data_IF_943309082403
#
_entry.id   IF_943309082403
#
_cell.length_a   1.000
_cell.length_b   1.000
_cell.length_c   1.000
_cell.angle_alpha   90.00
_cell.angle_beta   90.00
_cell.angle_gamma   90.00
#
_symmetry.space_group_name_H-M   'P 1'
#
loop_
_entity.id
_entity.type
_entity.pdbx_description
1 polymer ?
#
# COMPACT_ATOMS: atom_id res chain seq x y z
N UNK A 1 -24.15 10.95 12.00
CA UNK A 1 -23.98 10.27 10.29
C UNK A 1 -23.50 12.54 10.27
N UNK A 2 -22.65 13.43 10.25
CA UNK A 2 -22.55 14.23 9.54
C UNK A 2 -22.98 14.50 8.19
N UNK A 3 -23.63 15.88 7.79
CA UNK A 3 -24.08 16.07 6.58
C UNK A 3 -22.81 16.30 5.69
N UNK A 4 -21.73 15.26 5.09
CA UNK A 4 -20.20 15.71 4.66
C UNK A 4 -20.67 16.55 3.57
N UNK A 5 -20.01 17.75 3.61
CA UNK A 5 -19.96 18.89 2.48
C UNK A 5 -19.51 17.98 1.14
N UNK A 6 -20.26 17.71 -0.03
CA UNK A 6 -19.78 17.84 -1.26
C UNK A 6 -19.27 18.80 -2.04
N UNK A 7 -19.83 19.95 -1.75
CA UNK A 7 -18.89 21.32 -1.79
C UNK A 7 -18.35 21.79 -0.97
N UNK A 8 -16.58 21.47 -0.88
CA UNK A 8 -15.51 21.40 -0.04
C UNK A 8 -14.98 23.07 -1.01
N UNK A 9 -14.19 24.03 -0.51
CA UNK A 9 -13.81 25.15 -0.75
C UNK A 9 -12.58 24.13 -1.89
N UNK A 10 -12.06 24.96 -2.74
CA UNK A 10 -10.91 24.99 -3.93
C UNK A 10 -9.62 24.47 -3.23
N UNK A 11 -8.85 23.22 -3.58
CA UNK A 11 -7.89 22.22 -3.00
C UNK A 11 -6.66 23.46 -3.08
N UNK A 12 -6.75 24.49 -4.03
CA UNK A 12 -5.41 25.36 -4.11
C UNK A 12 -5.77 26.65 -3.69
N UNK A 13 -6.91 26.68 -2.52
CA UNK A 13 -7.31 28.38 -2.17
C UNK A 13 -6.15 29.61 -1.54
N UNK A 14 -5.78 30.44 -2.48
CA UNK A 14 -4.76 31.18 -1.86
C UNK A 14 -3.95 31.66 -0.47
N UNK A 15 -5.04 31.23 0.24
CA UNK A 15 -4.97 31.90 1.80
C UNK A 15 -3.76 30.76 2.41
N UNK A 16 -3.96 28.69 1.55
CA UNK A 16 -2.99 28.09 1.91
C UNK A 16 -1.32 28.40 2.11
N UNK A 17 -0.97 28.39 3.31
CA UNK A 17 0.28 28.28 2.75
C UNK A 17 0.91 27.06 1.66
N UNK A 18 1.67 27.43 0.98
CA UNK A 18 2.47 27.10 -0.16
C UNK A 18 3.62 26.03 0.06
N UNK A 19 4.59 26.46 0.71
CA UNK A 19 5.58 26.08 1.69
C UNK A 19 5.37 25.27 3.15
N UNK A 20 6.08 24.21 3.08
CA UNK A 20 5.73 23.33 4.63
C UNK A 20 6.82 24.41 5.50
N UNK A 21 7.97 25.36 5.10
CA UNK A 21 8.89 25.99 6.12
C UNK A 21 8.02 27.10 6.86
N UNK A 22 6.58 27.21 6.16
CA UNK A 22 5.98 28.53 6.57
C UNK A 22 4.73 27.93 8.02
N UNK A 23 4.96 26.29 7.65
CA UNK A 23 4.32 26.13 9.29
C UNK A 23 4.89 26.71 10.01
N UNK A 24 4.78 27.80 11.46
CA UNK A 24 5.45 27.89 12.00
C UNK A 24 4.85 27.13 14.13
N UNK A 25 6.13 26.03 13.97
CA UNK A 25 6.12 26.54 15.91
C UNK A 25 5.43 25.73 17.19
N UNK A 26 3.71 25.44 16.78
CA UNK A 26 3.20 24.55 17.18
C UNK A 26 2.55 23.12 16.42
N UNK A 27 2.60 23.51 15.07
CA UNK A 27 1.82 22.99 13.98
C UNK A 27 2.42 21.47 14.14
N UNK A 28 3.79 21.29 13.93
CA UNK A 28 4.45 20.00 13.91
C UNK A 28 4.08 19.11 15.29
N UNK A 29 4.10 19.76 16.13
CA UNK A 29 3.94 19.00 17.50
C UNK A 29 2.07 18.71 18.13
N UNK A 30 1.54 19.55 17.34
CA UNK A 30 0.09 19.46 16.78
C UNK A 30 -0.16 18.32 16.15
N UNK A 31 0.11 18.54 14.88
CA UNK A 31 -0.19 17.27 13.75
C UNK A 31 0.64 16.13 14.14
N UNK A 32 1.86 16.09 14.81
CA UNK A 32 1.84 14.84 15.38
C UNK A 32 1.19 13.72 16.76
N UNK A 33 0.85 14.82 17.90
CA UNK A 33 0.15 14.38 18.58
C UNK A 33 -1.61 13.99 18.16
N UNK A 34 -1.89 14.92 16.82
CA UNK A 34 -3.09 14.49 16.42
C UNK A 34 -2.77 13.22 15.54
N UNK A 35 -1.72 13.08 14.33
CA UNK A 35 -1.68 11.84 14.10
C UNK A 35 -1.73 10.52 14.55
N UNK A 36 -0.98 10.48 15.86
CA UNK A 36 -0.75 9.65 16.79
C UNK A 36 -2.84 9.20 17.66
N UNK A 37 -3.33 10.34 17.97
CA UNK A 37 -4.58 10.06 18.18
C UNK A 37 -5.81 9.69 17.03
N UNK A 38 -5.82 10.25 16.09
CA UNK A 38 -6.28 10.20 14.68
C UNK A 38 -6.09 8.67 14.42
N UNK A 39 -5.11 8.30 13.96
CA UNK A 39 -4.36 6.65 13.71
C UNK A 39 -5.15 5.47 14.73
N UNK A 40 -5.17 5.81 15.85
CA UNK A 40 -5.72 5.20 17.24
C UNK A 40 -7.44 5.04 16.82
N UNK A 41 -8.00 6.45 16.44
CA UNK A 41 -9.54 6.22 16.58
C UNK A 41 -10.19 5.58 14.83
N UNK A 42 -9.20 5.76 13.80
CA UNK A 42 -9.36 5.22 12.82
C UNK A 42 -9.36 4.08 12.64
N UNK A 43 -8.83 3.52 13.62
CA UNK A 43 -8.75 1.79 14.01
C UNK A 43 -7.53 1.55 12.63
N UNK A 44 -6.53 2.15 12.32
CA UNK A 44 -5.50 1.85 11.75
C UNK A 44 -4.79 0.73 11.47
N UNK A 45 -4.56 0.34 13.34
CA UNK A 45 -4.24 -1.32 13.04
C UNK A 45 -5.11 -2.44 12.65
N UNK A 46 -6.49 -2.29 12.54
CA UNK A 46 -7.46 -3.08 11.76
C UNK A 46 -7.12 -3.06 10.17
N UNK A 47 -7.35 -1.83 9.72
CA UNK A 47 -7.38 -1.83 8.61
C UNK A 47 -5.63 -2.01 7.95
N UNK A 48 -4.68 -1.80 8.38
CA UNK A 48 -2.91 -2.80 8.33
C UNK A 48 -3.69 -3.89 8.78
N UNK A 49 -4.00 -4.55 9.43
CA UNK A 49 -4.75 -6.21 9.75
C UNK A 49 -5.38 -6.61 7.86
N UNK A 50 -6.50 -5.78 7.77
CA UNK A 50 -6.89 -6.28 5.99
C UNK A 50 -6.14 -6.37 5.18
N UNK A 51 -5.25 -4.99 4.82
CA UNK A 51 -4.52 -4.78 3.80
C UNK A 51 -3.04 -5.86 3.98
N UNK A 52 -2.54 -6.50 5.07
CA UNK A 52 -2.08 -7.62 5.45
C UNK A 52 -2.65 -9.25 4.44
N UNK A 53 -3.82 -9.07 4.84
CA UNK A 53 -4.56 -10.21 4.00
C UNK A 53 -4.96 -9.73 2.94
N UNK A 54 -4.84 -8.51 2.08
CA UNK A 54 -4.92 -8.96 0.81
C UNK A 54 -3.54 -8.81 -0.09
N UNK A 55 -2.58 -8.87 0.98
CA UNK A 55 -1.24 -8.38 0.88
C UNK A 55 -0.87 -10.30 0.61
N UNK A 56 -1.37 -10.90 1.41
CA UNK A 56 -0.98 -12.63 1.33
C UNK A 56 -1.74 -13.23 0.76
N UNK A 57 -3.28 -12.63 0.20
CA UNK A 57 -3.71 -13.34 -0.36
C UNK A 57 -3.41 -12.75 -2.04
N UNK A 58 -2.98 -12.12 -2.23
CA UNK A 58 -2.28 -11.64 -3.21
C UNK A 58 -0.71 -12.22 -3.97
N UNK A 59 -0.27 -12.81 -2.84
CA UNK A 59 1.02 -13.11 -3.01
C UNK A 59 1.21 -14.83 -3.76
N UNK A 60 0.07 -15.80 -3.39
CA UNK A 60 -0.51 -17.14 -4.16
C UNK A 60 -0.33 -16.64 -5.77
N UNK A 61 -1.14 -15.98 -6.09
CA UNK A 61 -1.30 -16.18 -7.12
C UNK A 61 -0.05 -15.43 -8.23
N UNK A 62 0.52 -14.14 -7.72
CA UNK A 62 1.88 -13.87 -8.18
C UNK A 62 3.25 -14.55 -7.96
N UNK A 63 3.12 -15.74 -7.08
CA UNK A 63 4.25 -16.72 -7.01
C UNK A 63 3.93 -17.41 -8.01
N UNK A 64 2.57 -17.93 -8.67
CA UNK A 64 1.87 -18.86 -9.98
C UNK A 64 2.23 -18.47 -10.71
N UNK A 65 1.97 -17.02 -10.77
CA UNK A 65 2.60 -16.36 -12.12
C UNK A 65 4.21 -16.50 -12.67
N UNK A 66 4.91 -16.05 -11.20
CA UNK A 66 6.30 -16.25 -11.55
C UNK A 66 6.80 -17.42 -11.91
N UNK A 67 6.43 -18.34 -11.40
CA UNK A 67 6.85 -19.59 -11.59
C UNK A 67 6.48 -19.92 -12.73
N UNK A 68 5.36 -19.94 -13.19
CA UNK A 68 4.94 -20.69 -14.25
C UNK A 68 5.63 -19.40 -15.52
N UNK A 69 5.90 -18.01 -15.31
CA UNK A 69 7.00 -17.92 -16.17
C UNK A 69 8.01 -18.58 -16.78
N UNK A 70 8.50 -18.74 -15.46
CA UNK A 70 10.12 -19.59 -15.30
C UNK A 70 10.03 -21.47 -15.88
N UNK A 71 8.42 -21.78 -15.54
CA UNK A 71 8.97 -22.94 -16.37
C UNK A 71 8.70 -22.82 -17.87
N UNK A 72 7.92 -21.76 -18.37
CA UNK A 72 8.14 -21.67 -20.02
C UNK A 72 9.33 -21.15 -20.41
N UNK A 73 10.38 -20.43 -19.60
CA UNK A 73 12.12 -19.98 -19.81
C UNK A 73 12.52 -21.42 -19.24
N UNK A 74 12.27 -22.50 -18.76
CA UNK A 74 12.87 -23.22 -18.99
C UNK A 74 14.15 -23.59 -17.88
N UNK A 75 14.05 -22.51 -16.94
CA UNK A 75 14.80 -22.46 -15.48
C UNK A 75 14.18 -22.43 -14.27
N UNK A 76 13.38 -23.02 -14.24
CA UNK A 76 12.37 -23.48 -13.16
C UNK A 76 13.27 -23.60 -11.95
N UNK A 77 13.70 -24.38 -11.27
CA UNK A 77 15.01 -24.60 -10.31
C UNK A 77 15.42 -23.53 -10.01
N UNK A 78 16.18 -22.38 -10.80
CA UNK A 78 17.40 -21.51 -10.84
C UNK A 78 16.39 -20.15 -10.30
N UNK A 79 15.29 -20.12 -10.60
CA UNK A 79 14.62 -19.12 -10.69
C UNK A 79 13.33 -19.20 -8.86
N UNK A 80 13.65 -20.32 -8.70
CA UNK A 80 13.18 -21.00 -7.43
C UNK A 80 14.23 -20.77 -6.46
N UNK A 81 15.04 -20.76 -6.74
CA UNK A 81 16.31 -20.40 -5.58
C UNK A 81 16.35 -18.81 -5.66
N UNK A 82 16.17 -18.20 -6.37
CA UNK A 82 16.79 -16.64 -6.92
C UNK A 82 15.55 -16.01 -6.14
N UNK A 83 14.45 -16.45 -6.10
CA UNK A 83 13.15 -15.99 -4.85
C UNK A 83 13.15 -16.18 -4.02
N UNK A 84 13.65 -17.50 -3.51
CA UNK A 84 14.11 -17.32 -2.07
C UNK A 84 15.11 -16.95 -1.48
N UNK A 85 16.28 -16.62 -2.28
CA UNK A 85 17.23 -15.46 -1.89
C UNK A 85 16.51 -14.21 -1.72
N UNK A 86 15.79 -13.69 -2.38
CA UNK A 86 15.45 -12.40 -2.57
C UNK A 86 14.41 -12.11 -0.98
N UNK A 87 13.41 -12.74 -0.61
CA UNK A 87 12.39 -13.79 0.47
C UNK A 87 13.27 -13.63 1.40
N UNK A 88 14.81 -14.08 1.49
CA UNK A 88 15.56 -14.53 2.82
C UNK A 88 16.63 -13.16 3.29
N UNK A 89 16.87 -12.05 2.00
CA UNK A 89 17.15 -11.20 2.19
C UNK A 89 16.72 -9.95 2.39
N UNK A 90 15.04 -9.97 2.57
CA UNK A 90 14.13 -8.59 2.71
C UNK A 90 13.35 -8.91 3.91
N UNK A 91 12.65 -10.24 4.19
CA UNK A 91 12.51 -10.76 5.45
C UNK A 91 13.14 -11.57 6.17
N UNK A 92 13.09 -10.97 7.48
CA UNK A 92 13.22 -11.51 8.58
C UNK A 92 13.01 -12.88 8.45
N UNK A 93 13.88 -14.41 9.77
CA UNK A 93 13.12 -15.28 10.35
C UNK A 93 12.65 -16.29 9.59
N UNK A 94 13.44 -16.85 8.60
CA UNK A 94 12.86 -18.21 8.17
C UNK A 94 11.68 -17.87 7.12
N UNK A 95 11.21 -16.82 6.87
CA UNK A 95 9.95 -16.63 5.62
C UNK A 95 10.25 -17.55 4.55
N UNK A 96 11.47 -17.82 3.77
CA UNK A 96 11.57 -18.32 2.49
C UNK A 96 11.89 -19.55 2.85
N UNK A 97 11.90 -20.11 4.12
CA UNK A 97 11.42 -21.85 4.01
C UNK A 97 10.41 -22.31 3.91
N UNK A 98 8.90 -21.40 4.51
CA UNK A 98 8.36 -22.01 4.69
C UNK A 98 7.46 -21.81 3.03
N UNK A 99 8.48 -21.23 2.36
CA UNK A 99 7.36 -20.83 0.78
C UNK A 99 8.59 -21.64 0.04
N UNK A 100 9.15 -22.61 0.23
CA UNK A 100 10.24 -22.94 -0.71
C UNK A 100 9.78 -24.24 -1.13
N UNK A 101 8.44 -25.09 -0.29
CA UNK A 101 7.47 -26.23 -0.84
C UNK A 101 6.64 -25.66 -2.08
N UNK A 102 5.67 -24.91 -1.21
CA UNK A 102 5.07 -24.67 -2.92
C UNK A 102 5.51 -24.04 -3.69
N UNK A 103 6.66 -23.12 -3.47
CA UNK A 103 7.50 -23.00 -4.31
C UNK A 103 7.81 -23.66 -6.17
N UNK A 104 8.30 -24.74 -5.16
CA UNK A 104 9.15 -26.26 -6.04
C UNK A 104 7.99 -26.90 -6.56
N UNK A 105 7.28 -27.14 -6.02
CA UNK A 105 5.73 -27.71 -6.20
C UNK A 105 5.12 -27.23 -7.88
N UNK A 106 5.08 -25.78 -7.68
CA UNK A 106 4.69 -25.19 -9.13
C UNK A 106 5.70 -24.95 -10.31
N UNK A 107 7.26 -24.85 -9.48
CA UNK A 107 8.00 -25.05 -10.45
C UNK A 107 8.54 -26.07 -11.81
N UNK A 108 7.61 -27.32 -11.24
CA UNK A 108 7.76 -28.62 -12.25
C UNK A 108 6.71 -29.56 -12.61
N UNK A 109 5.50 -28.20 -12.65
CA UNK A 109 4.62 -28.11 -13.28
C UNK A 109 3.95 -28.46 -14.91
N UNK A 110 3.51 -29.29 -15.47
CA UNK A 110 3.46 -29.33 -17.12
C UNK A 110 2.89 -28.70 -17.65
N UNK A 111 1.96 -27.97 -17.31
CA UNK A 111 1.12 -27.00 -18.01
C UNK A 111 1.15 -25.49 -17.73
N UNK A 112 2.37 -25.12 -17.97
CA UNK A 112 3.33 -24.14 -17.08
C UNK A 112 2.37 -22.41 -18.39
N UNK A 113 1.99 -22.74 -19.67
CA UNK A 113 1.48 -21.80 -20.68
C UNK A 113 -0.09 -21.36 -19.96
N UNK A 114 -0.78 -22.42 -19.73
CA UNK A 114 -1.97 -21.84 -19.11
C UNK A 114 -1.95 -21.29 -17.64
N UNK A 115 -1.03 -22.50 -16.54
CA UNK A 115 -1.02 -21.74 -15.55
C UNK A 115 -0.07 -20.09 -15.77
N UNK A 116 0.46 -19.94 -16.46
CA UNK A 116 1.19 -18.57 -16.47
C UNK A 116 -0.26 -17.29 -17.10
N UNK A 117 -0.79 -17.76 -18.13
CA UNK A 117 -1.93 -16.58 -18.22
C UNK A 117 -2.84 -16.54 -16.83
N UNK A 118 -3.07 -17.22 -16.44
CA UNK A 118 -4.24 -17.77 -15.46
C UNK A 118 -3.54 -17.01 -14.22
N UNK A 119 -2.29 -17.32 -13.46
CA UNK A 119 -1.93 -16.91 -12.51
C UNK A 119 -1.65 -15.52 -12.72
N UNK A 120 -0.88 -14.88 -13.95
CA UNK A 120 -0.82 -13.37 -13.76
C UNK A 120 -2.07 -12.46 -14.03
N UNK A 121 -3.07 -13.03 -14.44
CA UNK A 121 -4.73 -12.30 -14.31
C UNK A 121 -5.17 -12.58 -12.85
N UNK A 122 -5.22 -14.13 -12.25
CA UNK A 122 -5.31 -13.44 -10.99
C UNK A 122 -4.77 -12.88 -9.97
N UNK A 123 -3.58 -12.66 -10.02
CA UNK A 123 -2.99 -11.75 -9.39
C UNK A 123 -3.10 -10.43 -9.77
N UNK A 124 -2.88 -9.86 -10.89
CA UNK A 124 -3.34 -8.84 -11.03
C UNK A 124 -4.82 -8.60 -10.68
N UNK A 125 -5.50 -9.41 -10.66
CA UNK A 125 -6.94 -9.12 -9.71
C UNK A 125 -7.06 -9.01 -8.34
N UNK A 126 -6.18 -9.97 -7.81
CA UNK A 126 -6.09 -10.55 -6.11
C UNK A 126 -5.20 -8.92 -5.78
N UNK A 127 -4.18 -8.94 -6.37
CA UNK A 127 -3.40 -7.39 -6.00
C UNK A 127 -4.36 -5.66 -6.18
N UNK A 128 -5.06 -5.83 -7.04
CA UNK A 128 -5.97 -4.84 -7.33
C UNK A 128 -7.30 -4.72 -6.09
N UNK A 129 -7.20 -6.17 -5.72
CA UNK A 129 -7.99 -5.93 -4.13
C UNK A 129 -7.18 -4.90 -2.73
N UNK A 130 -5.46 -5.49 -2.50
CA UNK A 130 -5.08 -4.65 -2.12
C UNK A 130 -5.14 -3.16 -2.55
N UNK A 131 -5.21 -2.55 -3.71
CA UNK A 131 -5.18 -1.30 -4.21
C UNK A 131 -6.78 -1.00 -3.44
N UNK A 132 -7.45 -1.66 -3.45
CA UNK A 132 -8.95 -1.36 -3.39
C UNK A 132 -8.69 -0.85 -1.95
N UNK A 133 -8.52 -2.11 -0.88
CA UNK A 133 -8.42 -1.82 0.91
C UNK A 133 -7.71 -0.71 0.96
N UNK A 134 -6.57 -0.23 0.03
CA UNK A 134 -5.58 1.06 0.64
C UNK A 134 -6.21 2.00 0.45
N UNK A 135 -7.27 2.14 -0.73
CA UNK A 135 -8.31 3.19 -1.17
C UNK A 135 -9.29 3.60 -0.21
N UNK A 136 -9.61 2.38 -0.07
CA UNK A 136 -10.84 2.45 1.62
C UNK A 136 -10.47 3.09 2.54
N UNK A 137 -8.46 3.10 3.38
CA UNK A 137 -8.09 3.04 4.11
C UNK A 137 -7.51 4.37 4.18
N UNK A 138 -7.29 5.06 3.01
CA UNK A 138 -7.54 6.47 2.36
C UNK A 138 -8.46 6.88 2.56
N UNK A 139 -9.39 6.69 2.07
CA UNK A 139 -10.86 7.55 2.58
C UNK A 139 -11.14 7.61 3.61
N UNK A 140 -10.88 6.39 4.83
CA UNK A 140 -10.96 6.82 5.99
C UNK A 140 -10.31 8.15 7.08
N UNK A 141 -9.13 7.82 6.59
CA UNK A 141 -7.69 8.77 7.01
C UNK A 141 -8.21 10.01 6.54
N UNK A 142 -8.51 10.14 5.36
CA UNK A 142 -9.07 11.94 4.82
C UNK A 142 -10.20 12.21 4.98
N UNK A 143 -11.24 11.23 5.76
CA UNK A 143 -12.59 11.71 6.28
C UNK A 143 -13.75 11.80 5.18
N UNK A 144 -13.22 10.89 4.09
CA UNK A 144 -14.16 11.15 2.69
C UNK A 144 -14.66 9.95 2.43
N UNK A 145 -15.94 9.95 2.10
CA UNK A 145 -16.82 9.08 1.28
C UNK A 145 -16.08 8.86 -0.64
N UNK A 146 -16.57 6.93 -0.46
CA UNK A 146 -15.82 6.91 -1.85
C UNK A 146 -17.33 7.64 -2.74
N UNK A 147 -16.96 8.50 -3.67
CA UNK A 147 -17.80 8.50 -4.29
C UNK A 147 -17.56 8.62 -5.95
N UNK A 148 -16.39 7.88 -6.24
CA UNK A 148 -16.09 7.17 -7.35
C UNK A 148 -16.95 6.02 -7.97
N UNK A 149 -17.63 5.91 -9.13
CA UNK A 149 -18.49 4.82 -9.92
C UNK A 149 -17.33 3.02 -9.97
N UNK A 150 -18.13 2.33 -9.33
CA UNK A 150 -17.15 0.92 -10.02
C UNK A 150 -16.49 1.41 -11.30
N UNK A 151 -16.99 1.47 -12.53
CA UNK A 151 -16.35 1.97 -13.48
C UNK A 151 -15.53 2.68 -14.26
N UNK A 152 -15.43 3.81 -12.86
CA UNK A 152 -14.24 4.30 -12.69
C UNK A 152 -13.11 3.85 -11.89
N UNK A 153 -13.40 3.43 -10.37
CA UNK A 153 -12.72 2.87 -9.05
C UNK A 153 -12.07 1.68 -9.81
N UNK A 154 -12.43 0.74 -10.73
CA UNK A 154 -12.22 -0.37 -10.75
C UNK A 154 -10.29 -0.52 -11.79
N UNK A 155 -10.58 0.48 -12.97
CA UNK A 155 -9.78 0.59 -13.83
C UNK A 155 -8.62 1.23 -13.35
N UNK A 156 -9.22 2.35 -12.46
CA UNK A 156 -7.70 3.41 -11.65
C UNK A 156 -7.24 2.49 -10.36
N UNK A 157 -7.80 1.16 -9.80
CA UNK A 157 -7.41 0.48 -9.35
C UNK A 157 -6.27 -0.43 -10.04
N UNK A 158 -6.92 -1.03 -11.06
CA UNK A 158 -5.86 -1.81 -11.79
C UNK A 158 -4.61 -1.47 -12.34
N UNK A 159 -4.99 0.00 -12.78
CA UNK A 159 -3.86 0.56 -13.50
C UNK A 159 -2.78 1.06 -12.44
N UNK A 160 -3.31 1.72 -11.12
CA UNK A 160 -2.16 1.65 -10.14
C UNK A 160 -1.79 0.51 -9.92
N UNK A 161 -2.39 -1.19 -9.33
CA UNK A 161 -1.67 -2.29 -9.53
C UNK A 161 -0.43 -2.91 -10.42
N UNK A 162 -1.29 -2.24 -11.75
CA UNK A 162 -0.21 -2.96 -12.93
C UNK A 162 0.87 -2.08 -12.63
N UNK A 163 1.06 -0.85 -12.11
CA UNK A 163 2.66 0.08 -12.09
C UNK A 163 2.87 -0.55 -10.86
N UNK A 164 2.30 -0.71 -9.70
CA UNK A 164 3.36 -1.33 -8.99
C UNK A 164 3.19 -2.29 -8.87
N UNK A 165 2.66 -3.58 -9.41
CA UNK A 165 3.81 -4.85 -10.00
C UNK A 165 4.84 -4.79 -11.03
N UNK A 166 4.70 -3.76 -11.83
CA UNK A 166 5.81 -3.71 -12.60
C UNK A 166 7.03 -2.75 -11.98
N UNK A 167 6.95 -1.91 -10.59
CA UNK A 167 7.83 -0.99 -9.89
C UNK A 167 8.30 -2.37 -9.03
N UNK A 168 7.65 -3.19 -8.60
CA UNK A 168 7.99 -4.39 -7.60
C UNK A 168 8.95 -5.35 -8.62
N UNK A 169 8.71 -5.87 -9.89
CA UNK A 169 9.44 -6.30 -10.59
C UNK A 169 10.72 -5.68 -11.26
N UNK A 170 10.63 -4.41 -11.63
CA UNK A 170 11.99 -3.30 -11.78
C UNK A 170 13.10 -3.82 -10.35
N UNK A 171 12.13 -3.53 -9.35
CA UNK A 171 13.01 -3.97 -8.12
C UNK A 171 13.48 -5.44 -7.41
N UNK A 172 12.92 -5.93 -8.20
CA UNK A 172 13.61 -7.39 -7.78
C UNK A 172 14.46 -7.80 -8.86
N UNK A 173 14.17 -7.44 -10.46
CA UNK A 173 15.91 -7.51 -11.36
C UNK A 173 16.64 -6.68 -10.94
N UNK A 174 16.78 -5.55 -10.33
CA UNK A 174 17.63 -4.99 -9.63
C UNK A 174 18.24 -5.46 -8.77
N UNK A 175 17.85 -6.19 -7.93
CA UNK A 175 18.58 -7.13 -6.43
C UNK A 175 18.91 -8.34 -7.03
N UNK A 176 18.20 -8.75 -8.25
CA UNK A 176 18.90 -10.29 -8.48
C UNK A 176 19.91 -10.32 -9.62
N UNK A 177 20.47 -8.85 -10.29
CA UNK A 177 21.10 -8.82 -11.10
C UNK A 177 22.10 -8.35 -9.88
N UNK A 178 23.29 -9.17 -10.09
CA UNK A 178 24.35 -8.97 -9.11
C UNK A 178 25.79 -9.96 -9.32
N UNK A 179 26.75 -8.95 -8.97
CA UNK A 179 27.75 -10.52 -9.10
C UNK A 179 28.04 -10.55 -10.49
N UNK A 180 27.75 -11.88 -11.02
CA UNK A 180 27.99 -12.02 -12.70
C UNK A 180 27.51 -11.35 -13.72
N UNK A 181 26.50 -10.94 -13.45
CA UNK A 181 25.74 -9.83 -14.65
C UNK A 181 26.08 -8.32 -14.80
N UNK A 182 26.14 -7.98 -13.42
CA UNK A 182 27.20 -6.89 -13.45
C UNK A 182 28.59 -6.83 -13.93
N UNK A 183 28.92 -8.17 -13.58
CA UNK A 183 30.65 -8.21 -14.02
C UNK A 183 30.72 -8.00 -15.67
N UNK A 184 29.31 -8.84 -16.25
CA UNK A 184 29.24 -9.34 -18.01
C UNK A 184 29.08 -7.61 -18.30
N UNK A 185 28.01 -7.39 -17.91
CA UNK A 185 28.10 -5.77 -18.51
C UNK A 185 29.07 -4.78 -18.30
N UNK A 186 29.77 -4.90 -17.25
CA UNK A 186 30.53 -4.29 -16.89
C UNK A 186 32.13 -4.17 -17.77
N UNK A 187 32.16 -5.48 -17.68
CA UNK A 187 33.22 -6.31 -19.68
C UNK A 187 32.86 -5.62 -20.45
N UNK A 188 31.54 -5.87 -21.07
CA UNK A 188 31.39 -5.52 -22.28
C UNK A 188 31.09 -3.52 -22.90
N UNK A 189 31.33 -3.45 -21.61
CA UNK A 189 31.22 -1.78 -21.30
C UNK A 189 32.53 -1.01 -21.26
N UNK A 190 33.12 -1.99 -20.97
CA UNK A 190 35.07 -1.17 -20.66
C UNK A 190 35.39 -1.24 -19.61
N UNK A 191 34.15 -1.17 -18.19
CA UNK A 191 33.92 -0.43 -17.06
C UNK A 191 34.84 -1.55 -16.13
N UNK A 192 35.02 -3.21 -16.33
CA UNK A 192 34.98 -4.11 -15.40
C UNK A 192 34.63 -4.32 -14.31
N UNK A 193 35.72 -4.04 -13.00
CA UNK A 193 35.29 -4.23 -11.62
C UNK A 193 34.56 -2.95 -10.94
N UNK A 194 34.81 -1.60 -11.95
CA UNK A 194 34.39 -0.50 -11.34
C UNK A 194 32.75 -0.61 -11.59
N UNK A 195 32.22 -1.21 -12.71
CA UNK A 195 30.80 -0.96 -13.04
C UNK A 195 30.25 -1.88 -11.92
N UNK A 196 30.64 -2.53 -11.53
CA UNK A 196 30.45 -3.39 -10.26
C UNK A 196 29.98 -2.86 -8.57
N UNK A 197 31.06 -1.95 -8.51
CA UNK A 197 31.21 -1.15 -7.68
C UNK A 197 30.20 -0.13 -7.44
N UNK A 198 29.71 0.54 -8.90
CA UNK A 198 29.18 1.68 -8.83
C UNK A 198 27.83 1.25 -8.91
N UNK A 199 27.27 -0.49 -9.01
CA UNK A 199 26.26 -0.97 -9.45
C UNK A 199 26.06 -1.18 -7.88
N UNK A 200 26.49 -1.70 -7.10
CA UNK A 200 26.47 -2.28 -6.03
C UNK A 200 25.64 -1.28 -4.84
N UNK A 201 26.19 0.20 -5.24
CA UNK A 201 26.46 1.40 -4.55
C UNK A 201 24.78 2.45 -5.07
N UNK A 202 24.52 2.28 -6.23
CA UNK A 202 23.76 3.00 -7.26
C UNK A 202 22.18 1.81 -6.64
N UNK A 203 22.28 0.95 -6.69
CA UNK A 203 21.20 0.02 -6.33
C UNK A 203 20.43 0.46 -5.65
N UNK A 204 20.91 0.76 -4.47
CA UNK A 204 20.22 1.10 -3.24
C UNK A 204 19.47 2.40 -3.44
N UNK A 205 20.05 3.62 -3.83
CA UNK A 205 18.74 5.15 -3.91
C UNK A 205 17.79 4.42 -4.97
N UNK A 206 18.34 3.67 -5.89
CA UNK A 206 17.20 3.62 -7.39
C UNK A 206 16.01 2.91 -6.56
N UNK A 207 15.85 1.43 -5.50
CA UNK A 207 15.60 1.14 -4.99
C UNK A 207 14.34 1.91 -3.85
N UNK A 208 15.33 2.38 -3.17
CA UNK A 208 14.57 3.63 -2.55
C UNK A 208 13.37 4.88 -2.96
N UNK A 209 14.46 5.12 -4.41
CA UNK A 209 13.23 5.68 -5.09
C UNK A 209 11.92 5.28 -6.07
N UNK A 210 12.61 3.86 -6.24
CA UNK A 210 10.94 2.70 -6.70
C UNK A 210 9.98 3.01 -5.50
N UNK A 211 10.65 2.57 -4.27
CA UNK A 211 9.43 2.73 -3.19
C UNK A 211 8.89 4.00 -3.04
N UNK A 212 9.77 4.66 -2.81
CA UNK A 212 8.80 6.12 -2.89
C UNK A 212 7.55 6.68 -4.23
N UNK A 213 8.40 6.26 -5.12
CA UNK A 213 7.38 6.52 -6.45
C UNK A 213 6.16 5.31 -6.02
N UNK A 214 6.36 4.12 -5.36
CA UNK A 214 5.37 3.60 -5.37
C UNK A 214 4.23 4.30 -4.13
N UNK A 215 4.78 4.68 -2.98
CA UNK A 215 4.03 5.21 -1.99
C UNK A 215 3.28 6.57 -2.29
N UNK A 216 4.07 7.35 -3.15
CA UNK A 216 3.44 8.54 -3.74
C UNK A 216 2.31 8.45 -4.55
N UNK A 217 2.39 7.44 -5.48
CA UNK A 217 1.16 6.67 -6.79
C UNK A 217 0.13 6.47 -5.52
N UNK A 218 0.40 5.36 -4.41
CA UNK A 218 -0.38 4.80 -3.69
C UNK A 218 -1.17 6.10 -3.05
N UNK A 219 -0.59 6.79 -2.22
CA UNK A 219 -0.97 8.50 -1.46
C UNK A 219 -1.96 8.75 -2.02
N UNK A 220 -1.68 9.39 -3.50
CA UNK A 220 -2.10 10.36 -4.40
C UNK A 220 -3.52 9.47 -5.19
N UNK A 221 -3.41 8.31 -5.57
CA UNK A 221 -4.40 7.72 -6.02
C UNK A 221 -5.60 6.91 -5.36
N UNK A 222 -5.19 6.71 -4.36
CA UNK A 222 -5.79 5.86 -3.23
C UNK A 222 -7.23 6.80 -2.73
N UNK A 223 -6.79 7.98 -2.42
CA UNK A 223 -8.25 8.58 -1.98
C UNK A 223 -8.97 9.30 -2.95
N UNK A 224 -10.35 9.61 -2.61
CA UNK A 224 -10.84 10.57 -3.51
C UNK A 224 -11.22 11.34 -2.89
N UNK A 225 -10.26 11.92 -1.82
CA UNK A 225 -9.86 13.48 -1.98
C UNK A 225 -8.99 13.99 -3.19
N UNK A 226 -9.71 15.08 -3.67
CA UNK A 226 -9.06 16.34 -4.18
C UNK A 226 -7.77 16.80 -3.89
N UNK A 227 -6.84 16.23 -3.88
CA UNK A 227 -5.50 16.85 -3.48
C UNK A 227 -5.12 18.18 -4.59
N UNK A 228 -4.25 19.33 -4.11
CA UNK A 228 -4.28 20.32 -4.81
C UNK A 228 -2.87 19.89 -6.00
N UNK A 229 -2.26 19.03 -5.49
CA UNK A 229 -0.59 18.84 -6.54
C UNK A 229 -0.18 17.84 -6.03
N UNK A 230 0.04 16.66 -7.53
CA UNK A 230 0.89 15.42 -7.35
C UNK A 230 2.44 15.99 -6.47
N UNK A 231 2.55 15.35 -5.41
CA UNK A 231 3.85 15.26 -5.06
C UNK A 231 4.42 14.01 -5.26
N UNK A 232 5.73 13.66 -5.81
CA UNK A 232 6.30 12.40 -5.78
C UNK A 232 7.69 12.00 -4.46
N UNK A 233 7.06 13.27 -3.93
CA UNK A 233 8.09 12.85 -2.36
C UNK A 233 6.94 14.17 -1.29
N UNK A 234 5.82 13.40 -0.85
CA UNK A 234 5.71 13.50 0.66
C UNK A 234 5.99 13.61 1.79
N UNK A 235 5.63 14.26 2.88
CA UNK A 235 6.81 13.88 3.96
C UNK A 235 5.78 13.10 5.11
N UNK A 236 4.45 12.42 4.57
CA UNK A 236 4.02 11.42 5.23
C UNK A 236 4.87 10.27 4.66
N UNK A 237 5.07 10.50 2.97
CA UNK A 237 5.45 8.89 2.55
C UNK A 237 7.85 8.74 3.21
N UNK A 238 8.10 10.06 3.40
CA UNK A 238 9.33 9.79 3.85
C UNK A 238 9.40 9.70 5.90
N UNK A 239 8.18 9.81 6.34
CA UNK A 239 7.98 9.58 7.94
C UNK A 239 7.36 7.62 7.68
N UNK A 240 6.86 7.51 6.98
CA UNK A 240 6.78 5.70 6.43
C UNK A 240 7.87 5.28 6.18
N UNK A 241 9.28 5.60 5.14
CA UNK A 241 9.80 4.72 5.04
C UNK A 241 10.91 5.08 6.29
N UNK A 242 11.02 6.23 7.27
CA UNK A 242 11.55 6.18 8.15
C UNK A 242 11.16 4.87 9.17
N UNK A 243 9.90 5.11 9.33
CA UNK A 243 9.21 4.43 10.55
C UNK A 243 9.36 3.18 10.18
N UNK A 244 8.93 2.58 9.04
CA UNK A 244 9.35 1.05 8.80
C UNK A 244 11.02 0.66 8.00
N UNK A 245 11.87 1.24 7.82
CA UNK A 245 13.63 1.28 8.57
C UNK A 245 13.40 0.87 9.86
N UNK A 246 13.45 1.84 10.89
CA UNK A 246 13.56 1.61 12.27
C UNK A 246 12.48 0.08 12.77
N UNK A 247 11.42 0.17 11.95
CA UNK A 247 10.59 -1.15 13.17
C UNK A 247 11.22 -1.89 12.12
N UNK A 248 11.56 -2.42 10.79
CA UNK A 248 12.20 -3.55 10.40
C UNK A 248 13.67 -4.00 10.74
N UNK A 249 14.37 -2.91 11.69
CA UNK A 249 15.61 -2.69 12.20
C UNK A 249 15.10 -3.72 13.35
N UNK A 250 14.22 -3.08 14.52
CA UNK A 250 13.55 -3.07 15.63
C UNK A 250 13.28 -4.73 15.74
N UNK A 251 12.63 -5.10 14.44
CA UNK A 251 11.94 -6.20 14.43
C UNK A 251 13.11 -7.26 13.94
N UNK A 252 14.06 -7.39 13.51
CA UNK A 252 15.54 -7.53 13.23
C UNK A 252 15.39 -8.22 14.67
N UNK A 253 16.05 -7.13 15.18
CA UNK A 253 16.50 -7.76 16.69
C UNK A 253 15.48 -8.36 17.63
N UNK A 254 14.32 -8.26 17.09
CA UNK A 254 13.24 -9.06 18.14
C UNK A 254 13.53 -10.27 17.93
N UNK A 255 13.31 -10.75 16.43
CA UNK A 255 13.41 -12.19 16.06
C UNK A 255 14.59 -12.59 16.08
N UNK A 256 15.84 -11.98 16.44
CA UNK A 256 17.15 -12.52 16.35
C UNK A 256 17.43 -12.87 17.72
N UNK A 257 16.87 -12.20 18.73
CA UNK A 257 16.70 -12.48 20.17
C UNK A 257 16.04 -13.53 21.31
N UNK A 258 14.91 -13.48 20.02
CA UNK A 258 13.72 -14.68 20.79
C UNK A 258 13.82 -16.00 19.96
N UNK A 259 15.24 -16.30 19.85
CA UNK A 259 15.51 -17.69 19.62
C UNK A 259 14.69 -18.69 20.12
N UNK A 260 13.59 -18.58 21.25
CA UNK A 260 12.29 -19.95 21.68
C UNK A 260 11.48 -19.89 20.89
N UNK A 261 10.91 -18.43 19.66
CA UNK A 261 9.90 -18.57 18.84
C UNK A 261 9.78 -19.51 18.17
N UNK A 262 10.70 -20.01 17.58
CA UNK A 262 11.23 -21.80 16.73
C UNK A 262 10.75 -22.69 17.42
N UNK A 263 11.18 -22.66 19.06
CA UNK A 263 10.88 -23.62 20.07
C UNK A 263 9.23 -23.87 19.90
N UNK A 264 8.68 -22.85 19.86
CA UNK A 264 7.46 -22.83 20.61
C UNK A 264 6.16 -22.75 19.41
N UNK A 265 6.37 -22.33 18.60
CA UNK A 265 5.72 -22.30 16.89
C UNK A 265 6.07 -23.17 15.97
N UNK A 266 7.59 -23.92 15.89
CA UNK A 266 7.69 -24.86 14.85
C UNK A 266 8.00 -23.86 13.35
N UNK A 267 7.34 -24.47 12.64
CA UNK A 267 7.39 -24.55 11.06
C UNK A 267 6.04 -23.49 11.38
N UNK A 268 5.39 -23.44 11.93
CA UNK A 268 4.71 -22.08 11.92
C UNK A 268 5.61 -20.77 12.39
N UNK A 269 6.19 -20.12 13.03
CA UNK A 269 7.93 -19.36 13.36
C UNK A 269 7.34 -18.78 12.15
N UNK A 270 7.79 -19.09 10.99
CA UNK A 270 8.20 -18.28 9.97
C UNK A 270 7.03 -17.47 9.55
N UNK A 271 5.77 -18.13 8.82
CA UNK A 271 4.52 -17.51 8.93
C UNK A 271 4.21 -16.34 9.72
N UNK A 272 3.79 -16.61 11.06
CA UNK A 272 3.88 -15.48 12.03
C UNK A 272 4.60 -14.52 12.34
N UNK A 273 6.05 -14.60 11.97
CA UNK A 273 7.14 -13.43 11.66
C UNK A 273 6.85 -12.54 10.08
N UNK A 274 6.67 -13.76 8.95
CA UNK A 274 6.34 -12.99 8.25
C UNK A 274 4.93 -12.34 7.84
N UNK A 275 4.09 -12.52 8.78
CA UNK A 275 2.60 -11.73 8.64
C UNK A 275 2.86 -10.84 9.92
N UNK A 276 3.61 -10.74 10.67
CA UNK A 276 3.83 -9.52 11.75
C UNK A 276 4.31 -8.61 10.70
N UNK A 277 5.55 -8.83 10.40
CA UNK A 277 6.82 -7.76 9.34
C UNK A 277 5.57 -7.09 8.30
N UNK A 278 4.59 -7.92 7.91
CA UNK A 278 3.87 -7.17 6.73
C UNK A 278 2.47 -6.07 7.37
N UNK A 279 2.01 -6.57 8.47
CA UNK A 279 1.27 -5.94 9.17
C UNK A 279 2.22 -4.43 10.03
N UNK A 280 3.33 -4.74 10.26
CA UNK A 280 4.09 -3.52 11.03
C UNK A 280 4.64 -2.50 9.47
N UNK A 281 4.14 -3.24 8.58
CA UNK A 281 4.93 -2.44 6.99
C UNK A 281 3.65 -1.63 6.77
N UNK A 282 2.43 -2.15 6.93
CA UNK A 282 1.01 -1.97 6.41
C UNK A 282 0.83 -0.55 7.61
N UNK A 283 1.61 -0.84 8.83
CA UNK A 283 1.06 0.37 10.17
C UNK A 283 2.08 1.57 9.26
N UNK A 284 3.37 1.37 9.30
CA UNK A 284 4.17 2.91 8.90
C UNK A 284 3.04 3.30 7.36
N UNK A 285 3.26 2.79 6.89
CA UNK A 285 2.10 3.08 5.41
C UNK A 285 1.25 3.80 5.92
N UNK A 286 0.35 3.11 6.70
CA UNK A 286 -1.07 4.17 7.11
C UNK A 286 -0.42 5.20 7.74
N UNK A 287 0.79 5.21 8.89
CA UNK A 287 0.73 6.11 9.85
C UNK A 287 1.42 7.43 8.63
N UNK A 288 1.85 7.25 7.74
CA UNK A 288 2.61 8.34 7.15
C UNK A 288 1.85 9.10 6.28
N UNK A 289 0.24 8.27 5.63
CA UNK A 289 -0.30 8.79 5.19
C UNK A 289 -1.08 10.02 6.17
N UNK A 290 -1.69 9.45 7.33
CA UNK A 290 -2.18 9.68 8.62
C UNK A 290 -1.73 10.89 8.97
N UNK A 291 0.20 11.23 8.81
CA UNK A 291 1.05 12.70 8.73
C UNK A 291 0.11 13.77 7.49
N UNK A 292 0.58 12.94 6.51
CA UNK A 292 0.26 14.03 5.47
C UNK A 292 -1.63 14.60 5.71
N UNK A 293 -2.26 13.81 5.77
CA UNK A 293 -4.08 14.08 6.24
C UNK A 293 -3.90 15.68 6.95
N UNK A 294 -3.10 14.82 8.54
CA UNK A 294 -3.02 15.81 9.48
C UNK A 294 -2.34 16.91 9.31
N UNK A 295 -1.19 17.19 8.32
CA UNK A 295 -0.28 18.25 8.06
C UNK A 295 -1.25 19.60 6.88
N UNK A 296 -2.11 18.56 6.45
CA UNK A 296 -3.26 19.34 5.53
C UNK A 296 -4.64 19.86 5.86
N UNK A 297 -4.65 19.05 6.81
CA UNK A 297 -5.72 19.55 7.76
C UNK A 297 -5.22 21.39 8.65
N UNK A 298 -4.01 20.65 9.31
CA UNK A 298 -2.97 22.31 9.74
C UNK A 298 -2.86 23.21 8.70
N UNK A 299 -2.26 23.14 7.69
CA UNK A 299 -2.65 24.10 6.39
C UNK A 299 -4.01 24.29 6.13
N UNK A 300 -5.01 24.16 5.85
CA UNK A 300 -6.39 24.15 6.24
C UNK A 300 -6.54 25.31 7.19
N UNK A 301 -6.17 24.62 8.57
CA UNK A 301 -6.46 25.95 9.83
C UNK A 301 -5.80 27.12 9.87
N UNK A 302 -4.55 27.41 9.30
CA UNK A 302 -3.76 28.11 9.09
C UNK A 302 -4.38 29.37 8.02
N UNK A 303 -5.28 28.83 6.93
CA UNK A 303 -5.85 29.13 5.95
C UNK A 303 -7.30 30.06 6.28
N UNK A 304 -7.41 29.53 8.20
CA UNK A 304 -8.98 30.11 8.12
C UNK A 304 -9.81 29.52 8.11
N UNK A 305 -9.56 28.01 7.78
CA UNK A 305 -10.72 27.16 6.80
C UNK A 305 -11.50 26.29 8.17
N UNK A 306 -12.83 25.78 8.64
CA UNK A 306 -13.04 25.08 9.57
C UNK A 306 -12.85 23.91 9.69
N UNK A 307 -11.34 23.23 9.84
CA UNK A 307 -11.08 22.23 9.54
C UNK A 307 -10.61 21.38 11.00
N UNK A 308 -11.50 21.97 11.87
CA UNK A 308 -11.23 21.68 13.48
C UNK A 308 -11.73 20.33 13.73
N UNK A 309 -12.93 19.85 12.72
CA UNK A 309 -13.57 18.40 12.78
C UNK A 309 -13.25 17.56 12.02
N UNK A 310 -13.40 18.29 10.55
CA UNK A 310 -13.42 17.29 9.32
C UNK A 310 -11.54 18.81 8.68
N UNK A 311 -11.58 17.28 7.74
CA UNK A 311 -10.73 18.08 6.61
C UNK A 311 -11.52 18.31 5.30
N UNK A 312 -11.38 19.72 4.80
CA UNK A 312 -12.40 20.48 3.50
C UNK A 312 -11.76 20.26 2.48
N UNK A 313 -10.91 19.26 1.90
CA UNK A 313 -10.99 18.84 0.85
C UNK A 313 -12.28 18.30 -0.23
N UNK A 314 -12.43 18.91 -1.48
CA UNK A 314 -13.31 18.07 -2.23
C UNK A 314 -13.15 17.47 -2.60
N UNK A 315 -14.29 16.00 -2.75
CA UNK A 315 -14.00 14.80 -3.16
C UNK A 315 -14.14 15.02 -4.57
N UNK A 316 -12.86 13.95 -5.14
CA UNK A 316 -12.49 13.99 -6.99
C UNK A 316 -14.06 13.37 -7.52
N UNK A 317 -14.91 12.80 -7.12
CA UNK A 317 -15.98 12.35 -7.60
C UNK A 317 -17.44 12.14 -6.35
N UNK A 318 -18.35 12.34 -6.64
CA UNK A 318 -19.52 12.54 -5.64
C UNK A 318 -20.71 11.75 -5.84
N UNK A 319 -20.78 11.19 -7.50
CA UNK A 319 -21.69 10.24 -8.01
C UNK A 319 -22.66 9.12 -7.10
N UNK A 320 -21.60 8.55 -6.35
CA UNK A 320 -21.98 7.27 -5.51
C UNK A 320 -22.30 7.34 -4.55
N UNK A 321 -21.77 8.66 -3.57
CA UNK A 321 -22.46 9.59 -2.45
C UNK A 321 -23.73 9.77 -3.08
N UNK A 322 -23.96 10.69 -4.02
CA UNK A 322 -25.35 11.00 -3.99
C UNK A 322 -26.22 9.95 -4.18
N UNK A 323 -25.77 9.19 -4.82
CA UNK A 323 -26.71 8.12 -5.00
C UNK A 323 -26.76 7.22 -4.12
N UNK A 324 -25.97 6.89 -2.75
CA UNK A 324 -26.06 6.51 -1.99
C UNK A 324 -27.22 7.08 -0.74
N UNK A 325 -26.78 8.23 -1.00
CA UNK A 325 -27.64 9.26 0.19
C UNK A 325 -28.97 9.03 -0.34
N UNK A 326 -29.07 9.52 -1.80
CA UNK A 326 -30.92 9.24 -2.45
C UNK A 326 -31.51 7.86 -1.95
N UNK A 327 -30.65 6.76 -2.13
CA UNK A 327 -31.06 5.41 -1.56
C UNK A 327 -31.50 5.60 -0.08
N UNK A 328 -31.01 5.75 0.89
CA UNK A 328 -30.91 5.87 2.35
C UNK A 328 -32.34 6.96 2.53
N UNK A 329 -32.48 7.78 1.71
CA UNK A 329 -33.33 8.81 1.80
C UNK A 329 -34.56 8.18 1.66
N UNK A 330 -34.73 7.20 0.77
CA UNK A 330 -35.83 6.39 0.00
C UNK A 330 -36.18 5.13 1.37
N UNK A 331 -35.07 4.33 1.77
CA UNK A 331 -34.94 3.49 2.66
C UNK A 331 -35.72 4.34 4.34
N UNK A 332 -35.36 5.54 4.45
CA UNK A 332 -35.80 5.96 5.68
C UNK A 332 -37.23 5.99 5.47
N UNK A 333 -37.59 7.07 4.60
CA UNK A 333 -39.08 6.96 3.97
C UNK A 333 -40.12 5.96 4.07
N UNK A 334 -39.48 4.95 3.67
CA UNK A 334 -40.29 3.93 3.91
C UNK A 334 -40.26 3.03 5.43
N UNK A 335 -39.01 3.31 5.98
CA UNK A 335 -39.28 2.80 7.26
C UNK A 335 -40.24 3.90 8.45
N UNK A 336 -40.17 4.75 7.63
CA UNK A 336 -41.35 6.23 8.72
C UNK A 336 -42.34 6.02 7.89
N UNK A 337 -42.65 5.60 6.79
CA UNK A 337 -44.12 4.54 6.60
C UNK A 337 -44.51 3.78 7.39
N UNK A 338 -44.15 2.60 7.28
CA UNK A 338 -44.07 1.11 8.01
C UNK A 338 -44.46 1.61 9.30
N UNK A 339 -43.53 2.40 10.13
CA UNK A 339 -43.68 3.01 11.57
C UNK A 339 -44.96 3.40 11.45
N UNK A 340 -45.65 3.93 10.87
CA UNK A 340 -46.79 4.82 10.99
C UNK A 340 -48.03 4.18 10.84
N UNK A 341 -47.59 3.00 9.41
CA UNK A 341 -48.86 2.47 8.83
C UNK A 341 -48.98 1.16 10.23
N UNK A 342 -47.94 0.51 10.95
CA UNK A 342 -47.57 -0.41 11.63
C UNK A 342 -47.66 -1.58 10.97
N UNK A 343 -46.89 -1.56 9.80
CA UNK A 343 -46.52 -2.72 8.46
C UNK A 343 -47.77 -2.70 7.83
N UNK A 344 -49.13 -1.89 8.02
CA UNK A 344 -50.29 -2.50 7.01
C UNK A 344 -49.65 -1.64 5.69
N UNK A 345 -49.89 -2.53 4.55
CA UNK A 345 -50.05 -1.69 3.17
C UNK A 345 -51.57 -1.39 3.58
N UNK A 346 -51.21 0.52 2.53
CA UNK A 346 -52.71 0.73 2.07
C UNK A 346 -53.06 0.00 0.99
N UNK A 347 -54.29 -1.19 1.59
CA UNK A 347 -55.17 -1.84 0.28
C UNK A 347 -56.57 -1.22 0.08
#
# INVERSE_FOLDING_TARGET
>A
MSHQRTDGPDAEHPAKPDSITDVEKPSWKHVLKRTIREFSRDQSPDLAAGLTYYAVLSAFPALLAIFSLLGVIGQGQQAADAVLDIVGQVAPGGAADTLRGPIEEIATSPAAGFALVSGVVLALWSASGYVGAFSRAMNRIWEIDEGRPFLKLKPLQLGVTLLAVALVVIALVLLVVSGPVAEAIGAAIGLGSTAVLIWQIAKWPVLAFLVVVLVAVLYYFGPNAKQPKFRWISWGAVIAIVVLAVATLGFGVYVANFSNYERTYGSFAGVIIFLLWLWITNLALLFGAEFDAELERGRELQAGMPAEESIQLPPRDTTRIEKTAKKEEEERAEARRLRQTGGRSDT
#
